data_IF_568749647705
#
_entry.id   IF_568749647705
#
_cell.length_a   1.000
_cell.length_b   1.000
_cell.length_c   1.000
_cell.angle_alpha   90.00
_cell.angle_beta   90.00
_cell.angle_gamma   90.00
#
_symmetry.space_group_name_H-M   'P 1'
#
loop_
_entity.id
_entity.type
_entity.pdbx_description
1 polymer ?
#
# COMPACT_ATOMS: atom_id res chain seq x y z
N UNK A 1 -1.57 42.79 -33.74
CA UNK A 1 0.05 43.18 -33.99
C UNK A 1 0.20 43.14 -35.74
N UNK A 2 0.58 44.46 -35.98
CA UNK A 2 0.48 44.27 -37.51
C UNK A 2 1.31 43.46 -38.50
N UNK A 3 0.68 42.75 -39.37
CA UNK A 3 1.27 41.74 -40.08
C UNK A 3 2.25 42.34 -40.97
N UNK A 4 3.64 42.42 -40.48
CA UNK A 4 4.43 43.01 -41.28
C UNK A 4 5.04 42.05 -42.78
N UNK A 5 4.05 42.17 -43.75
CA UNK A 5 4.65 41.79 -44.97
C UNK A 5 5.99 41.66 -45.11
N UNK A 6 6.92 40.80 -44.32
CA UNK A 6 8.36 40.09 -44.30
C UNK A 6 8.87 40.11 -45.84
N UNK A 7 8.15 39.03 -46.69
CA UNK A 7 8.50 38.75 -48.09
C UNK A 7 8.42 40.28 -48.89
N UNK A 8 7.15 41.07 -48.94
CA UNK A 8 7.48 42.36 -49.43
C UNK A 8 8.62 43.04 -48.76
N UNK A 9 9.20 43.17 -47.63
CA UNK A 9 10.07 43.80 -47.18
C UNK A 9 11.40 43.12 -47.93
N UNK A 10 11.62 41.85 -47.79
CA UNK A 10 12.87 41.30 -48.70
C UNK A 10 13.19 41.77 -49.97
N UNK A 11 12.03 41.79 -50.71
CA UNK A 11 11.58 42.23 -52.46
C UNK A 11 12.19 43.57 -52.62
N UNK A 12 11.41 44.90 -51.46
CA UNK A 12 11.70 46.03 -50.98
C UNK A 12 13.83 46.40 -50.95
N UNK A 13 13.97 45.76 -50.37
CA UNK A 13 15.53 45.62 -50.01
C UNK A 13 16.02 45.56 -51.26
N UNK A 14 16.10 44.03 -51.96
CA UNK A 14 16.50 43.77 -52.88
C UNK A 14 16.61 44.37 -54.41
N UNK A 15 15.50 44.91 -54.26
CA UNK A 15 15.02 46.21 -55.44
C UNK A 15 15.78 47.45 -55.49
N UNK A 16 15.58 47.74 -54.22
CA UNK A 16 17.12 49.04 -53.49
C UNK A 16 18.55 48.59 -53.64
N UNK A 17 18.89 47.47 -53.13
CA UNK A 17 20.17 47.19 -53.28
C UNK A 17 20.75 47.17 -54.67
N UNK A 18 19.53 46.99 -56.00
CA UNK A 18 19.77 46.63 -57.42
C UNK A 18 20.17 48.31 -57.82
N UNK A 19 19.07 49.54 -57.65
CA UNK A 19 18.68 50.35 -58.08
C UNK A 19 19.88 51.52 -57.65
N UNK A 20 20.61 51.56 -56.32
CA UNK A 20 21.47 52.07 -55.53
C UNK A 20 22.76 51.30 -55.96
N UNK A 21 23.56 51.07 -57.07
CA UNK A 21 24.16 50.20 -57.79
C UNK A 21 25.69 51.14 -57.99
N UNK A 22 25.62 52.37 -57.42
CA UNK A 22 26.80 53.73 -58.00
C UNK A 22 27.79 53.63 -56.66
N UNK A 23 28.93 53.64 -56.78
CA UNK A 23 29.74 53.69 -55.33
C UNK A 23 30.04 54.80 -54.71
N UNK A 24 29.02 56.12 -55.14
CA UNK A 24 28.47 56.75 -54.45
C UNK A 24 27.48 57.16 -53.48
N UNK A 25 26.72 55.35 -53.26
CA UNK A 25 25.30 55.47 -53.06
C UNK A 25 25.85 54.29 -51.44
N UNK A 26 27.00 54.02 -51.34
CA UNK A 26 27.82 52.66 -50.39
C UNK A 26 26.92 52.97 -49.34
N UNK A 27 26.52 54.14 -48.68
CA UNK A 27 25.95 53.90 -47.02
C UNK A 27 24.39 53.58 -47.31
N UNK A 28 24.12 53.50 -48.60
CA UNK A 28 22.99 52.99 -48.71
C UNK A 28 22.82 51.83 -48.63
N UNK A 29 23.12 50.88 -49.79
CA UNK A 29 23.87 49.64 -49.86
C UNK A 29 23.71 48.75 -48.48
N UNK A 30 24.65 49.62 -47.45
CA UNK A 30 25.03 48.77 -46.33
C UNK A 30 23.91 48.57 -45.57
N UNK A 31 22.83 49.85 -45.57
CA UNK A 31 21.74 49.78 -44.50
C UNK A 31 21.00 48.79 -45.40
N UNK A 32 20.62 49.06 -46.63
CA UNK A 32 19.56 47.59 -47.06
C UNK A 32 20.18 45.92 -46.65
N UNK A 33 21.43 46.01 -47.14
CA UNK A 33 22.11 44.62 -46.71
C UNK A 33 21.85 44.33 -45.03
N UNK A 34 22.33 45.72 -44.53
CA UNK A 34 22.04 45.50 -42.85
C UNK A 34 20.34 44.98 -42.82
N UNK A 35 19.52 45.80 -43.27
CA UNK A 35 17.96 44.93 -43.34
C UNK A 35 17.44 44.13 -43.67
N UNK A 36 18.08 43.63 -44.69
CA UNK A 36 18.13 42.10 -45.12
C UNK A 36 18.22 40.82 -44.03
N UNK A 37 19.82 40.87 -43.17
CA UNK A 37 20.13 39.92 -42.88
C UNK A 37 19.56 40.45 -41.02
N UNK A 38 18.66 41.30 -40.62
CA UNK A 38 18.15 42.17 -39.58
C UNK A 38 16.78 41.12 -39.63
N UNK A 39 16.23 40.78 -40.96
CA UNK A 39 15.15 40.41 -41.11
C UNK A 39 15.05 38.87 -41.15
N UNK A 40 16.06 38.47 -41.44
CA UNK A 40 16.71 37.23 -41.81
C UNK A 40 16.95 36.64 -40.14
N UNK A 41 17.51 37.40 -39.11
CA UNK A 41 17.60 36.85 -37.61
C UNK A 41 16.36 37.23 -37.33
N UNK A 42 15.14 38.09 -37.31
CA UNK A 42 13.97 38.16 -36.60
C UNK A 42 13.16 36.67 -37.30
N UNK A 43 13.37 36.02 -38.50
CA UNK A 43 12.43 34.78 -38.58
C UNK A 43 13.17 33.85 -38.28
N UNK A 44 14.95 33.61 -37.87
CA UNK A 44 15.14 32.47 -37.24
C UNK A 44 14.49 32.83 -35.33
N UNK A 45 14.47 33.93 -34.81
CA UNK A 45 14.23 34.16 -33.57
C UNK A 45 12.78 33.95 -33.65
N UNK A 46 11.82 34.43 -34.27
CA UNK A 46 10.23 33.84 -34.61
C UNK A 46 10.15 32.49 -34.26
N UNK A 47 10.81 31.38 -35.25
CA UNK A 47 10.82 29.80 -35.12
C UNK A 47 10.89 29.33 -34.42
N UNK A 48 12.48 30.00 -33.63
CA UNK A 48 13.04 29.19 -32.10
C UNK A 48 11.64 29.78 -30.94
N UNK A 49 10.76 31.34 -30.88
CA UNK A 49 9.85 30.92 -30.15
C UNK A 49 8.70 29.97 -30.47
N UNK A 50 8.51 29.79 -31.92
CA UNK A 50 7.35 28.85 -32.00
C UNK A 50 7.55 27.49 -31.08
N UNK A 51 8.86 26.87 -31.26
CA UNK A 51 9.37 25.69 -30.97
C UNK A 51 9.44 25.67 -29.47
N UNK A 52 10.12 26.73 -28.99
CA UNK A 52 9.87 26.97 -27.51
C UNK A 52 8.53 26.92 -26.79
N UNK A 53 7.46 27.76 -27.62
CA UNK A 53 5.68 27.34 -27.41
C UNK A 53 5.42 25.95 -27.54
N UNK A 54 5.71 25.36 -28.38
CA UNK A 54 5.29 24.02 -28.84
C UNK A 54 5.71 23.15 -27.47
N UNK A 55 7.51 22.83 -27.10
CA UNK A 55 7.77 22.33 -26.73
C UNK A 55 6.93 22.44 -24.85
N UNK A 56 7.05 24.35 -24.87
CA UNK A 56 6.22 24.31 -23.43
C UNK A 56 5.28 23.83 -23.23
N UNK A 57 4.26 23.90 -24.42
CA UNK A 57 3.03 23.10 -23.99
C UNK A 57 2.97 21.64 -23.84
N UNK A 58 3.66 20.86 -24.50
CA UNK A 58 4.13 19.55 -24.89
C UNK A 58 4.30 19.07 -23.65
N UNK A 59 5.35 20.04 -22.41
CA UNK A 59 5.75 20.18 -20.84
C UNK A 59 4.53 20.12 -20.37
N UNK A 60 3.69 20.73 -20.03
CA UNK A 60 2.12 21.91 -19.63
C UNK A 60 1.38 19.93 -19.44
N UNK A 61 1.29 19.21 -20.61
CA UNK A 61 0.39 18.20 -20.86
C UNK A 61 1.10 17.28 -20.29
N UNK A 62 2.47 17.00 -20.36
CA UNK A 62 3.33 15.79 -19.67
C UNK A 62 3.53 16.09 -18.13
N UNK A 63 3.58 17.09 -17.11
CA UNK A 63 3.04 17.54 -16.09
C UNK A 63 1.92 17.55 -15.59
N UNK A 64 0.86 17.73 -16.18
CA UNK A 64 -0.44 17.46 -16.40
C UNK A 64 -0.92 15.48 -15.97
N UNK A 65 -0.46 14.91 -17.10
CA UNK A 65 -1.08 13.46 -17.13
C UNK A 65 0.16 12.93 -15.45
N UNK A 66 1.60 13.65 -15.13
CA UNK A 66 2.39 12.72 -14.25
C UNK A 66 1.28 14.02 -12.45
N UNK A 67 0.98 14.63 -12.60
CA UNK A 67 -0.23 15.29 -11.63
C UNK A 67 -1.00 14.31 -11.26
N UNK A 68 -1.73 14.19 -12.03
CA UNK A 68 -3.20 13.36 -11.75
C UNK A 68 -2.72 11.69 -11.16
N UNK A 69 -1.66 11.53 -11.90
CA UNK A 69 -1.42 10.18 -11.35
C UNK A 69 -0.23 10.16 -10.53
N UNK A 70 0.35 11.16 -9.82
CA UNK A 70 1.13 11.31 -8.41
C UNK A 70 -0.60 11.30 -7.45
N UNK A 71 -1.48 12.39 -7.41
CA UNK A 71 -2.76 12.11 -7.21
C UNK A 71 -3.43 10.59 -6.60
N UNK A 72 -3.16 9.74 -7.86
CA UNK A 72 -3.88 8.25 -7.88
C UNK A 72 -3.09 7.81 -6.57
N UNK A 73 -1.47 7.91 -7.09
CA UNK A 73 -0.55 6.86 -6.37
C UNK A 73 -0.57 7.28 -4.56
N UNK A 74 -1.08 8.60 -4.20
CA UNK A 74 -1.13 9.25 -3.23
C UNK A 74 -2.51 8.90 -2.57
N UNK A 75 -3.28 8.57 -3.04
CA UNK A 75 -4.74 8.07 -3.16
C UNK A 75 -4.73 6.52 -2.29
N UNK A 76 -3.95 5.76 -3.22
CA UNK A 76 -3.87 4.34 -3.16
C UNK A 76 -2.80 4.03 -1.78
N UNK A 77 -1.93 4.68 -1.80
CA UNK A 77 -0.81 4.63 -0.58
C UNK A 77 -1.97 4.73 0.62
N UNK A 78 -2.69 5.69 0.91
CA UNK A 78 -3.25 6.36 2.42
C UNK A 78 -4.41 4.93 2.49
N UNK A 79 -4.72 4.30 1.39
CA UNK A 79 -6.00 2.94 1.59
C UNK A 79 -5.20 2.22 2.21
N UNK A 80 -3.92 1.94 1.31
CA UNK A 80 -2.81 0.78 2.29
C UNK A 80 -2.70 0.60 3.08
N UNK A 81 -1.89 1.94 3.72
CA UNK A 81 -2.21 2.45 5.21
C UNK A 81 -3.32 2.23 6.15
N UNK A 82 -4.45 2.46 6.30
CA UNK A 82 -5.58 2.52 6.67
C UNK A 82 -5.75 0.57 6.65
N UNK A 83 -5.85 0.22 5.48
CA UNK A 83 -6.11 -1.24 5.57
C UNK A 83 -5.53 -2.32 6.22
N UNK A 84 -3.85 -1.61 5.97
CA UNK A 84 -2.50 -2.24 7.02
C UNK A 84 -3.36 -2.47 8.99
N UNK A 85 -3.42 -1.11 9.20
CA UNK A 85 -3.61 -0.42 10.62
C UNK A 85 -4.90 -1.73 11.18
N UNK A 86 -6.13 -1.21 10.44
CA UNK A 86 -7.28 -2.51 10.02
C UNK A 86 -6.99 -3.61 10.67
N UNK A 87 -5.92 -4.33 9.84
CA UNK A 87 -5.59 -5.75 9.89
C UNK A 87 -4.66 -6.12 11.17
N UNK A 88 -3.63 -4.85 11.39
CA UNK A 88 -3.29 -5.35 12.61
C UNK A 88 -3.80 -5.39 13.60
N UNK A 89 -4.74 -4.40 13.46
CA UNK A 89 -5.82 -4.08 15.20
C UNK A 89 -6.35 -5.55 15.32
N UNK A 90 -7.06 -6.25 13.65
CA UNK A 90 -7.16 -7.29 13.92
C UNK A 90 -6.85 -8.11 14.62
N UNK A 91 -5.67 -8.23 13.53
CA UNK A 91 -4.70 -9.48 14.45
C UNK A 91 -4.54 -9.43 15.93
N UNK A 92 -4.47 -8.54 16.52
CA UNK A 92 -3.98 -7.69 18.43
C UNK A 92 -5.56 -8.54 18.91
N UNK A 93 -6.87 -8.50 18.42
CA UNK A 93 -7.76 -9.21 19.11
C UNK A 93 -7.65 -10.52 18.92
N UNK A 94 -7.47 -11.29 17.72
CA UNK A 94 -7.13 -12.66 17.73
C UNK A 94 -6.13 -13.01 18.35
N UNK A 95 -4.96 -12.77 18.70
CA UNK A 95 -3.85 -12.37 19.45
C UNK A 95 -4.74 -13.04 20.83
N UNK A 96 -4.67 -12.12 21.37
CA UNK A 96 -5.72 -11.86 23.05
C UNK A 96 -6.83 -13.32 22.83
N UNK A 97 -7.58 -13.47 21.98
CA UNK A 97 -8.25 -14.33 22.16
C UNK A 97 -7.76 -15.75 22.14
N UNK A 98 -6.68 -15.95 20.99
CA UNK A 98 -6.03 -17.33 21.16
C UNK A 98 -5.45 -17.36 22.25
N UNK A 99 -4.29 -16.48 23.10
CA UNK A 99 -3.76 -16.56 24.50
C UNK A 99 -4.93 -16.94 26.07
N UNK A 100 -6.72 -16.16 25.60
CA UNK A 100 -7.19 -16.72 26.46
C UNK A 100 -7.63 -17.98 26.34
N UNK A 101 -8.02 -18.88 24.86
CA UNK A 101 -8.16 -19.72 24.81
C UNK A 101 -7.19 -20.75 25.35
N UNK A 102 -5.85 -20.36 25.09
CA UNK A 102 -4.90 -21.41 25.41
C UNK A 102 -4.87 -21.34 26.73
N UNK A 103 -4.90 -20.68 27.85
CA UNK A 103 -5.03 -20.51 29.09
C UNK A 103 -6.02 -21.18 29.45
N UNK A 104 -7.63 -21.13 28.92
CA UNK A 104 -8.67 -21.76 29.55
C UNK A 104 -8.08 -23.68 29.29
N UNK A 105 -7.58 -23.59 28.13
CA UNK A 105 -7.11 -25.07 27.94
C UNK A 105 -6.22 -25.99 28.63
N UNK A 106 -5.44 -24.85 29.16
CA UNK A 106 -4.29 -25.25 30.23
C UNK A 106 -4.92 -25.52 31.68
N UNK A 107 -6.07 -24.39 32.02
CA UNK A 107 -6.69 -24.48 33.31
C UNK A 107 -7.62 -25.98 32.91
N UNK A 108 -8.22 -25.91 31.96
CA UNK A 108 -9.14 -27.38 32.01
C UNK A 108 -8.67 -28.63 32.40
N UNK A 109 -7.08 -29.17 31.72
CA UNK A 109 -6.15 -29.62 31.56
C UNK A 109 -5.36 -29.90 32.76
N UNK A 110 -5.33 -29.35 33.47
CA UNK A 110 -5.07 -29.11 34.95
C UNK A 110 -6.14 -29.85 36.11
N UNK A 111 -7.68 -29.62 35.52
CA UNK A 111 -8.24 -29.83 36.36
C UNK A 111 -8.26 -31.69 36.68
N UNK A 112 -8.60 -31.99 37.67
CA UNK A 112 -8.79 -33.39 38.29
C UNK A 112 -9.85 -34.09 39.00
N UNK A 113 -10.39 -35.19 37.81
CA UNK A 113 -12.07 -35.67 38.88
C UNK A 113 -11.40 -36.32 40.38
N UNK A 114 -12.43 -35.67 40.95
CA UNK A 114 -11.88 -36.50 42.86
C UNK A 114 -12.83 -37.69 42.67
N UNK A 115 -12.06 -38.49 42.81
CA UNK A 115 -13.07 -40.36 43.08
C UNK A 115 -11.96 -40.86 43.67
N UNK A 116 -12.16 -40.64 45.12
CA UNK A 116 -11.40 -40.95 46.19
C UNK A 116 -11.43 -43.14 45.99
N UNK A 117 -10.01 -43.32 46.45
CA UNK A 117 -10.37 -44.61 46.37
C UNK A 117 -10.53 -45.29 47.54
N UNK A 118 -11.37 -46.22 48.56
CA UNK A 118 -11.43 -46.06 49.83
C UNK A 118 -11.15 -48.30 49.77
N UNK A 119 -10.92 -49.00 50.69
CA UNK A 119 -10.89 -50.25 51.12
C UNK A 119 -12.12 -50.81 51.45
N UNK A 120 -12.17 -52.22 51.31
CA UNK A 120 -13.20 -52.53 51.27
C UNK A 120 -13.57 -52.79 52.82
N UNK A 121 -13.11 -52.54 53.72
CA UNK A 121 -13.64 -52.48 55.39
C UNK A 121 -13.90 -50.95 55.43
N UNK A 122 -13.23 -50.12 55.16
CA UNK A 122 -13.65 -48.79 55.06
C UNK A 122 -14.88 -48.54 54.54
N UNK A 123 -15.61 -49.32 53.32
CA UNK A 123 -16.16 -48.71 52.80
C UNK A 123 -17.81 -49.94 53.59
N UNK A 124 -17.37 -51.06 53.93
CA UNK A 124 -18.80 -51.68 55.12
C UNK A 124 -18.57 -51.12 56.18
N UNK A 125 -17.81 -50.00 56.95
CA UNK A 125 -17.73 -49.37 58.40
C UNK A 125 -18.59 -47.93 57.83
N UNK A 126 -18.59 -47.16 56.53
CA UNK A 126 -19.43 -46.41 56.17
C UNK A 126 -20.63 -46.97 55.80
N UNK A 127 -20.61 -47.64 54.90
CA UNK A 127 -22.28 -48.21 54.22
C UNK A 127 -23.03 -48.90 55.29
N UNK A 128 -22.47 -49.51 55.96
CA UNK A 128 -23.32 -50.62 56.94
C UNK A 128 -23.75 -51.96 56.97
N UNK A 129 -23.25 -51.99 54.48
CA UNK A 129 -23.43 -53.19 54.12
C UNK A 129 -22.43 -54.58 54.34
N UNK A 130 -22.84 -55.95 53.80
CA UNK A 130 -22.29 -56.23 53.89
C UNK A 130 -20.68 -56.71 53.11
N UNK A 131 -19.78 -57.35 53.22
CA UNK A 131 -18.43 -57.76 52.28
C UNK A 131 -18.91 -57.56 51.02
N UNK A 132 -19.61 -58.72 50.22
CA UNK A 132 -20.14 -58.54 49.03
C UNK A 132 -21.02 -57.16 48.58
N UNK A 133 -21.12 -56.49 49.28
CA UNK A 133 -21.45 -54.86 48.55
C UNK A 133 -20.24 -54.31 48.23
N UNK A 134 -19.67 -53.89 49.63
CA UNK A 134 -18.46 -53.32 49.49
C UNK A 134 -17.59 -53.42 48.49
N UNK A 135 -17.43 -54.93 48.19
CA UNK A 135 -16.50 -55.53 47.12
C UNK A 135 -16.85 -55.48 45.74
N UNK A 136 -17.93 -55.28 45.30
CA UNK A 136 -18.71 -54.73 44.47
C UNK A 136 -18.35 -53.52 44.41
N UNK A 137 -18.77 -52.54 45.33
CA UNK A 137 -18.74 -51.16 44.87
C UNK A 137 -17.11 -50.50 44.94
N UNK A 138 -15.73 -50.99 45.29
CA UNK A 138 -14.82 -50.79 44.97
C UNK A 138 -14.48 -51.61 43.54
N UNK A 139 -15.19 -52.28 42.92
CA UNK A 139 -15.12 -52.94 41.76
C UNK A 139 -15.45 -51.89 40.84
N UNK A 140 -16.78 -51.72 41.08
CA UNK A 140 -17.39 -50.40 40.51
C UNK A 140 -16.64 -49.33 40.36
N UNK A 141 -15.92 -48.64 41.47
CA UNK A 141 -15.15 -47.42 41.95
C UNK A 141 -13.93 -47.54 40.95
N UNK A 142 -13.01 -48.47 40.73
CA UNK A 142 -12.02 -48.85 39.97
C UNK A 142 -12.46 -48.95 38.32
N UNK A 143 -13.64 -49.34 38.47
CA UNK A 143 -13.57 -49.76 36.99
C UNK A 143 -14.30 -48.29 36.01
N UNK A 144 -14.74 -47.60 37.40
CA UNK A 144 -15.04 -45.90 37.14
C UNK A 144 -13.78 -45.40 36.95
N UNK A 145 -12.83 -45.33 37.80
CA UNK A 145 -11.65 -44.69 37.78
C UNK A 145 -10.97 -45.48 36.08
N UNK A 146 -10.78 -46.38 35.60
CA UNK A 146 -10.43 -46.53 34.41
C UNK A 146 -11.17 -46.11 32.91
N UNK A 147 -12.23 -46.07 33.10
CA UNK A 147 -13.10 -45.08 32.24
C UNK A 147 -12.80 -43.61 31.86
N UNK A 148 -12.68 -43.56 33.13
CA UNK A 148 -12.54 -42.10 33.68
C UNK A 148 -11.04 -41.58 32.20
N UNK A 149 -10.50 -41.98 33.01
CA UNK A 149 -8.82 -42.14 32.62
C UNK A 149 -8.48 -42.74 30.78
N UNK A 150 -9.22 -43.57 30.26
CA UNK A 150 -9.08 -44.12 29.30
C UNK A 150 -9.77 -42.93 28.06
N UNK A 151 -10.67 -42.39 28.82
CA UNK A 151 -11.09 -40.89 28.01
C UNK A 151 -10.21 -39.81 28.09
N UNK A 152 -9.24 -39.61 28.78
CA UNK A 152 -8.06 -38.74 28.66
C UNK A 152 -8.17 -38.13 30.04
N UNK A 153 -9.24 -38.23 31.15
CA UNK A 153 -9.51 -37.08 31.78
C UNK A 153 -8.15 -37.82 33.47
N UNK A 154 -7.80 -36.72 34.03
CA UNK A 154 -6.95 -36.71 35.16
C UNK A 154 -7.96 -37.19 36.26
N UNK A 155 -7.82 -38.05 37.49
CA UNK A 155 -8.19 -38.57 38.37
C UNK A 155 -7.65 -38.00 40.14
N UNK A 156 -7.69 -37.68 40.56
CA UNK A 156 -7.29 -37.22 42.01
C UNK A 156 -6.95 -38.29 42.36
N UNK A 157 -5.31 -38.76 43.02
CA UNK A 157 -5.21 -39.96 44.11
C UNK A 157 -5.66 -41.39 43.68
N UNK A 158 -5.09 -41.37 42.66
CA UNK A 158 -5.14 -43.05 42.03
C UNK A 158 -4.21 -42.93 41.19
#
# INVERSE_FOLDING_TARGET
MSNIDKQALREEFRLMQAHYSDPADRARQVIYIAAEALLDELDKKQQYIKLRDQENEDIALTVGKLRVELEHYKSREERVTKLVLDNSTSWDVLYEKLEAAERRIAELEARAVNLPKRSVDEVMHLSGFSRDYAEGWCAGNDNAIHEIRAAGIKVKGA
#
